data_IF_391321448140
#
_entry.id   IF_391321448140
#
_cell.length_a   1.000
_cell.length_b   1.000
_cell.length_c   1.000
_cell.angle_alpha   90.00
_cell.angle_beta   90.00
_cell.angle_gamma   90.00
#
_symmetry.space_group_name_H-M   'P 1'
#
loop_
_entity.id
_entity.type
_entity.pdbx_description
1 polymer ?
#
# COMPACT_ATOMS: atom_id res chain seq x y z
N UNK A 1 44.82 16.62 -8.14
CA UNK A 1 44.11 15.35 -7.72
C UNK A 1 43.42 14.88 -8.85
N UNK A 2 43.02 13.91 -9.15
CA UNK A 2 42.57 13.18 -10.13
C UNK A 2 41.39 12.76 -9.60
N UNK A 3 40.36 13.10 -9.95
CA UNK A 3 38.96 12.19 -9.86
C UNK A 3 38.66 11.16 -10.59
N UNK A 4 38.91 9.54 -9.35
CA UNK A 4 39.12 8.43 -9.85
C UNK A 4 36.98 8.38 -10.61
N UNK A 5 37.13 8.44 -11.56
CA UNK A 5 35.80 8.03 -12.22
C UNK A 5 35.23 6.62 -12.01
N UNK A 6 33.62 6.87 -11.79
CA UNK A 6 33.07 5.81 -10.89
C UNK A 6 32.67 4.77 -11.75
N UNK A 7 33.27 3.43 -11.68
CA UNK A 7 32.84 2.16 -12.87
C UNK A 7 31.15 2.57 -12.60
N UNK A 8 30.77 2.48 -13.84
CA UNK A 8 29.31 2.57 -13.45
C UNK A 8 29.19 1.16 -13.76
N UNK A 9 28.01 0.66 -12.86
CA UNK A 9 27.07 -0.77 -13.07
C UNK A 9 26.82 -1.24 -14.87
N UNK A 10 27.34 -1.65 -15.16
CA UNK A 10 26.86 -2.58 -16.23
C UNK A 10 25.50 -2.46 -16.18
N UNK A 11 24.90 -2.32 -16.68
CA UNK A 11 23.10 -2.89 -16.85
C UNK A 11 22.96 -3.85 -18.11
N UNK A 12 23.00 -5.06 -17.88
CA UNK A 12 23.16 -6.09 -19.23
C UNK A 12 22.01 -5.60 -19.80
N UNK A 13 22.43 -5.42 -21.20
CA UNK A 13 20.68 -4.81 -22.04
C UNK A 13 19.55 -5.79 -22.19
N UNK A 14 18.68 -5.43 -21.94
CA UNK A 14 17.49 -6.78 -22.05
C UNK A 14 17.65 -7.73 -23.76
N UNK A 15 17.55 -8.43 -23.32
CA UNK A 15 17.29 -9.17 -24.62
C UNK A 15 16.48 -8.87 -25.90
N UNK A 16 16.72 -8.40 -26.66
CA UNK A 16 16.12 -7.70 -28.15
C UNK A 16 16.17 -9.14 -29.65
N UNK A 17 15.66 -8.91 -30.01
CA UNK A 17 15.20 -9.69 -31.48
C UNK A 17 16.21 -9.43 -32.28
N UNK A 18 16.25 -10.26 -33.26
CA UNK A 18 17.54 -9.52 -34.37
C UNK A 18 17.15 -8.53 -35.10
N UNK A 19 16.17 -8.38 -35.15
CA UNK A 19 15.93 -6.77 -35.96
C UNK A 19 16.11 -5.58 -34.74
N UNK A 20 16.21 -5.82 -33.22
CA UNK A 20 16.08 -4.90 -32.34
C UNK A 20 14.70 -4.28 -31.51
N UNK A 21 14.22 -5.05 -32.10
CA UNK A 21 12.94 -4.72 -31.63
C UNK A 21 12.67 -5.52 -30.38
N UNK A 22 11.62 -5.20 -29.00
CA UNK A 22 11.64 -5.26 -27.81
C UNK A 22 10.42 -6.85 -28.29
N UNK A 23 9.70 -7.19 -29.47
CA UNK A 23 8.91 -7.85 -29.71
C UNK A 23 9.27 -9.03 -30.70
N UNK A 24 8.81 -10.19 -30.72
CA UNK A 24 9.04 -11.20 -31.54
C UNK A 24 7.63 -11.85 -31.99
N UNK A 25 7.75 -12.01 -33.21
CA UNK A 25 6.19 -12.71 -33.81
C UNK A 25 6.80 -14.46 -33.58
N UNK A 26 5.54 -15.11 -32.59
CA UNK A 26 5.69 -16.03 -32.70
C UNK A 26 5.45 -17.06 -33.94
N UNK A 27 6.16 -18.46 -34.51
CA UNK A 27 6.33 -18.43 -35.76
C UNK A 27 4.57 -19.55 -35.99
N UNK A 28 4.50 -19.94 -34.82
CA UNK A 28 3.44 -20.67 -34.46
C UNK A 28 1.58 -20.26 -34.77
N UNK A 29 1.79 -18.83 -34.08
CA UNK A 29 0.66 -18.20 -34.29
C UNK A 29 0.18 -17.01 -34.36
N UNK A 30 1.50 -16.48 -35.67
CA UNK A 30 1.99 -15.15 -35.88
C UNK A 30 1.50 -13.80 -35.08
N UNK A 31 1.03 -13.99 -33.63
CA UNK A 31 1.60 -13.07 -32.47
C UNK A 31 2.45 -12.17 -32.21
N UNK A 32 2.22 -10.83 -32.24
CA UNK A 32 3.57 -10.52 -31.80
C UNK A 32 4.02 -10.48 -29.78
N UNK A 33 4.67 -11.22 -29.49
CA UNK A 33 5.05 -11.70 -28.36
C UNK A 33 5.91 -10.74 -27.94
N UNK A 34 6.26 -10.12 -26.20
CA UNK A 34 7.34 -9.73 -25.69
C UNK A 34 8.38 -10.55 -25.56
N UNK A 35 9.97 -10.83 -25.67
CA UNK A 35 10.91 -11.14 -26.24
C UNK A 35 11.11 -11.78 -24.81
N UNK A 36 10.78 -11.33 -23.62
CA UNK A 36 10.94 -11.57 -22.40
C UNK A 36 9.73 -12.74 -21.47
N UNK A 37 8.60 -13.06 -22.74
CA UNK A 37 7.64 -13.86 -22.23
C UNK A 37 7.28 -14.54 -23.72
N UNK A 38 8.65 -14.68 -24.42
CA UNK A 38 8.00 -15.84 -25.59
C UNK A 38 8.03 -17.47 -25.04
N UNK A 39 9.25 -17.94 -23.95
CA UNK A 39 9.11 -19.07 -23.18
C UNK A 39 7.64 -19.10 -22.72
N UNK A 40 6.90 -18.26 -22.68
CA UNK A 40 5.70 -18.36 -21.18
C UNK A 40 4.48 -18.44 -22.32
N UNK A 41 4.54 -17.49 -23.60
CA UNK A 41 3.69 -17.29 -23.99
C UNK A 41 2.56 -18.48 -24.69
N UNK A 42 1.24 -18.85 -24.70
CA UNK A 42 0.23 -19.52 -24.80
C UNK A 42 0.11 -19.39 -26.29
N UNK A 43 1.03 -20.08 -27.49
CA UNK A 43 0.44 -20.12 -28.90
C UNK A 43 -0.32 -21.56 -28.67
N UNK A 44 -1.71 -20.88 -29.48
CA UNK A 44 -2.54 -21.81 -29.76
C UNK A 44 -2.38 -22.31 -30.64
N UNK A 45 -1.53 -23.98 -30.12
CA UNK A 45 -1.46 -24.95 -31.02
C UNK A 45 -2.35 -25.59 -30.72
N UNK A 46 -2.99 -26.52 -31.73
CA UNK A 46 -4.08 -27.46 -31.43
C UNK A 46 -3.43 -28.65 -30.96
N UNK A 47 -2.40 -28.61 -29.72
CA UNK A 47 -1.93 -29.46 -28.94
C UNK A 47 -2.92 -29.68 -28.11
N UNK A 48 -3.83 -30.76 -27.87
CA UNK A 48 -4.60 -31.03 -26.69
C UNK A 48 -3.76 -30.94 -25.70
N UNK A 49 -2.63 -30.46 -25.31
CA UNK A 49 -2.02 -30.20 -23.85
C UNK A 49 -2.92 -29.37 -23.26
N UNK A 50 -3.96 -30.43 -22.09
CA UNK A 50 -4.62 -30.52 -21.00
C UNK A 50 -4.24 -29.35 -20.84
N UNK A 51 -4.78 -27.81 -20.48
CA UNK A 51 -4.78 -26.82 -20.12
C UNK A 51 -4.92 -27.00 -18.67
N UNK A 52 -3.56 -26.79 -17.70
CA UNK A 52 -3.77 -26.41 -16.63
C UNK A 52 -4.42 -25.15 -16.63
N UNK A 53 -5.78 -25.73 -16.70
CA UNK A 53 -6.86 -24.40 -16.16
C UNK A 53 -5.89 -23.68 -14.60
N UNK A 54 -5.19 -22.56 -15.05
CA UNK A 54 -4.47 -21.87 -13.99
C UNK A 54 -5.77 -21.98 -13.02
N UNK A 55 -5.16 -22.58 -12.07
CA UNK A 55 -6.91 -23.39 -10.81
C UNK A 55 -8.08 -22.01 -11.47
N UNK A 56 -9.10 -22.06 -12.24
CA UNK A 56 -9.84 -21.80 -11.57
C UNK A 56 -10.68 -22.03 -10.69
N UNK A 57 -9.54 -21.76 -9.22
CA UNK A 57 -10.54 -21.13 -8.06
C UNK A 57 -11.76 -20.70 -8.48
N UNK A 58 -12.96 -20.80 -8.42
CA UNK A 58 -14.01 -20.72 -7.87
C UNK A 58 -13.41 -19.35 -7.23
N UNK A 59 -13.78 -18.52 -7.52
CA UNK A 59 -13.39 -17.13 -7.01
C UNK A 59 -14.61 -17.57 -5.98
N UNK A 60 -14.60 -18.29 -4.90
CA UNK A 60 -15.55 -18.06 -4.13
C UNK A 60 -16.25 -16.60 -4.52
N UNK A 61 -18.00 -16.19 -4.63
CA UNK A 61 -18.13 -14.65 -5.24
C UNK A 61 -17.67 -14.71 -3.71
N UNK A 62 -16.82 -13.66 -3.80
CA UNK A 62 -16.73 -13.57 -2.03
C UNK A 62 -17.81 -12.77 -1.19
N UNK A 63 -18.67 -13.71 -0.27
CA UNK A 63 -20.17 -13.41 -0.18
C UNK A 63 -19.89 -12.65 0.36
N UNK A 64 -20.52 -11.16 0.38
CA UNK A 64 -20.04 -9.80 0.80
C UNK A 64 -20.29 -9.84 2.32
N UNK A 65 -20.87 -11.09 2.73
CA UNK A 65 -21.00 -11.02 4.43
C UNK A 65 -19.82 -11.62 4.88
N UNK A 66 -18.81 -12.45 4.50
CA UNK A 66 -17.71 -12.73 4.51
C UNK A 66 -16.75 -12.21 4.76
N UNK A 67 -16.42 -10.93 3.71
CA UNK A 67 -15.43 -10.55 3.28
C UNK A 67 -15.96 -8.56 4.64
N UNK A 68 -16.79 -8.83 5.10
CA UNK A 68 -17.52 -7.60 5.57
C UNK A 68 -17.02 -8.05 7.19
N UNK A 69 -16.76 -9.18 7.67
CA UNK A 69 -16.02 -9.76 9.19
C UNK A 69 -14.63 -8.76 9.14
N UNK A 70 -13.70 -9.58 8.13
CA UNK A 70 -12.46 -9.42 8.40
C UNK A 70 -12.08 -7.96 8.16
N UNK A 71 -12.73 -7.19 7.76
CA UNK A 71 -12.48 -5.70 7.58
C UNK A 71 -13.22 -4.33 9.02
N UNK A 72 -13.98 -5.48 9.61
CA UNK A 72 -14.88 -4.66 10.54
C UNK A 72 -13.58 -3.75 11.59
N UNK A 73 -13.17 -4.39 11.88
CA UNK A 73 -11.82 -3.53 12.35
C UNK A 73 -11.07 -2.40 12.01
N UNK A 74 -11.23 -2.28 10.53
CA UNK A 74 -10.47 -1.24 9.86
C UNK A 74 -11.13 -0.14 9.59
N UNK A 75 -10.17 0.70 9.38
CA UNK A 75 -10.72 2.10 8.66
C UNK A 75 -11.15 2.57 7.60
N UNK A 76 -12.69 2.93 7.00
CA UNK A 76 -13.12 3.17 6.22
C UNK A 76 -14.10 4.30 5.90
N UNK A 77 -14.03 4.47 4.54
CA UNK A 77 -14.69 6.04 4.01
C UNK A 77 -16.48 5.62 4.15
N UNK A 78 -17.22 6.62 4.13
CA UNK A 78 -18.77 7.15 4.47
C UNK A 78 -19.34 5.83 2.77
N UNK A 79 -18.54 6.38 1.87
CA UNK A 79 -18.98 5.78 0.89
C UNK A 79 -18.99 3.90 1.00
N UNK A 80 -18.17 3.74 1.53
CA UNK A 80 -18.11 2.07 1.59
C UNK A 80 -19.30 1.54 2.53
N UNK A 81 -19.35 2.01 3.46
CA UNK A 81 -20.67 1.59 4.57
C UNK A 81 -22.04 2.24 3.56
N UNK A 82 -22.03 3.50 2.95
CA UNK A 82 -23.13 3.00 1.69
C UNK A 82 -23.52 1.94 0.79
N UNK A 83 -22.08 1.73 0.04
CA UNK A 83 -21.94 0.85 -1.07
C UNK A 83 -22.58 -0.67 -0.13
N UNK A 84 -22.00 -1.02 1.20
CA UNK A 84 -22.43 -2.37 1.78
C UNK A 84 -24.12 -2.14 2.00
N UNK A 85 -24.80 -1.09 2.32
CA UNK A 85 -26.07 -1.28 2.86
C UNK A 85 -26.86 -0.95 1.48
N UNK A 86 -26.22 0.09 0.55
CA UNK A 86 -26.73 -0.50 -1.14
C UNK A 86 -26.47 -1.78 -1.76
N UNK A 87 -25.74 -2.29 -1.77
CA UNK A 87 -25.19 -3.53 -2.75
C UNK A 87 -26.45 -5.08 -1.60
N UNK A 88 -26.41 -4.69 -0.59
CA UNK A 88 -27.43 -5.73 0.19
C UNK A 88 -29.03 -5.09 -0.13
N UNK A 89 -29.40 -4.66 -0.85
CA UNK A 89 -31.10 -3.92 -1.08
C UNK A 89 -30.78 -3.98 -2.31
N UNK A 90 -29.53 -3.59 -3.27
CA UNK A 90 -29.80 -4.06 -5.08
C UNK A 90 -29.99 -5.33 -5.54
N UNK A 91 -30.97 -5.14 -5.88
CA UNK A 91 -31.34 -6.85 -6.94
C UNK A 91 -30.62 -6.86 -8.21
N UNK A 92 -29.58 -6.06 -8.20
CA UNK A 92 -28.47 -6.11 -9.54
C UNK A 92 -27.69 -7.72 -9.19
N UNK A 93 -27.66 -8.52 -10.22
CA UNK A 93 -26.65 -9.49 -10.07
C UNK A 93 -25.08 -9.38 -10.60
N UNK A 94 -25.08 -8.28 -11.45
CA UNK A 94 -23.71 -8.08 -11.72
C UNK A 94 -23.09 -7.09 -11.31
N UNK A 95 -21.83 -7.26 -10.46
CA UNK A 95 -21.30 -6.21 -9.75
C UNK A 95 -20.71 -5.34 -10.28
N UNK A 96 -20.41 -5.23 -11.44
CA UNK A 96 -20.17 -3.57 -12.60
C UNK A 96 -21.90 -2.68 -12.33
N UNK A 97 -22.58 -3.30 -12.37
CA UNK A 97 -24.16 -2.54 -12.19
C UNK A 97 -24.30 -1.76 -11.07
N UNK A 98 -24.17 -2.77 -10.24
CA UNK A 98 -24.34 -2.65 -8.28
C UNK A 98 -23.21 -1.35 -7.98
N UNK A 99 -21.80 -1.41 -8.55
CA UNK A 99 -21.00 -0.37 -8.34
C UNK A 99 -21.52 0.90 -8.93
N UNK A 100 -21.81 1.37 -10.11
CA UNK A 100 -22.04 1.76 -11.48
C UNK A 100 -23.04 2.65 -10.12
N UNK A 101 -24.13 2.24 -10.26
CA UNK A 101 -25.51 2.81 -9.84
C UNK A 101 -25.24 2.86 -8.49
N UNK A 102 -24.12 2.61 -7.67
CA UNK A 102 -24.38 2.97 -6.17
C UNK A 102 -23.52 4.11 -6.44
N UNK A 103 -22.50 4.52 -7.57
CA UNK A 103 -22.16 5.30 -7.10
C UNK A 103 -22.34 6.54 -7.61
N UNK A 104 -24.08 6.38 -8.75
CA UNK A 104 -24.56 7.47 -9.41
C UNK A 104 -25.64 7.67 -8.23
N UNK A 105 -25.76 7.26 -7.45
CA UNK A 105 -26.79 7.26 -6.61
C UNK A 105 -26.35 8.34 -5.10
N UNK A 106 -25.04 7.92 -4.73
CA UNK A 106 -24.08 8.69 -3.76
C UNK A 106 -23.44 9.79 -4.14
N UNK A 107 -23.89 9.88 -5.47
CA UNK A 107 -23.02 10.92 -5.86
C UNK A 107 -24.40 12.26 -5.79
N UNK A 108 -25.69 11.96 -6.33
CA UNK A 108 -27.18 12.61 -5.99
C UNK A 108 -27.61 12.40 -4.80
N UNK A 109 -26.73 11.82 -3.74
CA UNK A 109 -27.54 12.29 -2.77
C UNK A 109 -26.67 13.46 -1.58
N UNK A 110 -27.74 14.22 -1.06
CA UNK A 110 -28.09 15.15 -0.20
C UNK A 110 -26.95 14.88 1.45
N UNK A 111 -26.41 15.93 1.14
CA UNK A 111 -25.23 15.81 2.92
C UNK A 111 -26.16 14.98 4.22
N UNK A 112 -27.52 15.49 4.10
CA UNK A 112 -28.30 14.74 5.19
C UNK A 112 -28.09 13.42 4.95
N UNK A 113 -28.55 13.01 3.73
CA UNK A 113 -28.46 11.63 3.63
C UNK A 113 -27.15 10.94 3.64
N UNK A 114 -26.49 11.06 4.19
CA UNK A 114 -24.80 11.06 3.84
C UNK A 114 -24.09 10.57 5.05
N UNK A 115 -25.07 11.61 6.11
CA UNK A 115 -24.45 11.66 7.59
C UNK A 115 -24.68 10.56 8.06
N UNK A 116 -25.40 9.44 8.15
CA UNK A 116 -25.32 8.26 9.04
C UNK A 116 -24.28 7.33 8.48
N UNK A 117 -23.78 7.65 7.42
CA UNK A 117 -22.70 6.63 6.87
C UNK A 117 -21.29 7.87 7.48
N UNK A 118 -21.41 8.82 7.16
CA UNK A 118 -20.35 9.71 7.85
C UNK A 118 -20.44 9.78 9.34
N UNK A 119 -21.02 8.86 10.17
CA UNK A 119 -21.20 9.10 11.60
C UNK A 119 -20.44 7.94 12.03
N UNK A 120 -21.08 6.84 11.08
CA UNK A 120 -20.61 5.19 11.40
C UNK A 120 -19.31 4.88 10.90
N UNK A 121 -18.53 5.83 9.95
CA UNK A 121 -17.18 5.53 9.17
C UNK A 121 -16.45 6.41 10.39
N UNK A 122 -16.68 7.47 10.69
CA UNK A 122 -16.32 8.16 11.95
C UNK A 122 -15.76 7.15 13.15
N UNK A 123 -16.74 6.81 13.57
CA UNK A 123 -16.94 6.05 14.44
C UNK A 123 -15.89 4.57 14.66
N UNK A 124 -15.93 4.30 13.53
CA UNK A 124 -15.07 2.86 13.19
C UNK A 124 -13.46 3.36 12.87
N UNK A 125 -13.02 4.67 12.11
CA UNK A 125 -11.88 5.20 12.24
C UNK A 125 -11.71 5.62 13.94
N UNK A 126 -12.05 6.36 14.65
CA UNK A 126 -11.92 7.02 15.83
C UNK A 126 -11.28 5.52 16.58
N UNK A 127 -12.26 4.42 16.73
CA UNK A 127 -11.84 3.08 17.32
C UNK A 127 -10.26 2.41 16.74
N UNK A 128 -10.33 2.65 15.63
CA UNK A 128 -9.13 2.29 14.96
C UNK A 128 -7.81 2.98 15.35
N UNK A 129 -7.70 4.08 15.60
CA UNK A 129 -6.71 4.93 16.02
C UNK A 129 -6.55 5.07 17.55
N UNK A 130 -7.65 5.33 18.41
CA UNK A 130 -7.53 5.04 19.80
C UNK A 130 -6.76 2.94 19.67
N UNK A 131 -7.03 2.27 19.28
CA UNK A 131 -6.04 0.76 19.53
C UNK A 131 -4.77 0.99 18.69
N UNK A 132 -5.07 1.81 17.45
CA UNK A 132 -3.22 2.21 17.50
C UNK A 132 -2.67 3.10 18.38
N UNK A 133 -3.01 4.23 18.56
CA UNK A 133 -2.61 4.67 19.98
C UNK A 133 -2.13 3.96 21.10
N UNK A 134 -2.88 3.14 21.56
CA UNK A 134 -2.85 1.94 22.98
C UNK A 134 -1.35 1.16 22.38
N UNK A 135 -1.14 0.44 21.23
CA UNK A 135 -0.50 -0.70 20.85
C UNK A 135 0.79 0.19 20.83
N UNK A 136 0.71 1.54 20.62
CA UNK A 136 2.22 2.56 20.67
C UNK A 136 2.71 2.51 22.16
N UNK A 137 1.55 2.72 22.90
CA UNK A 137 1.93 3.19 24.19
C UNK A 137 2.33 1.80 25.08
N UNK A 138 1.60 0.81 24.79
CA UNK A 138 2.13 -0.61 25.65
C UNK A 138 3.48 -1.09 24.74
N UNK A 139 3.53 -0.97 23.40
CA UNK A 139 4.97 -1.03 22.71
C UNK A 139 6.20 0.05 23.65
N UNK A 140 5.93 1.31 24.10
CA UNK A 140 6.60 2.10 24.40
C UNK A 140 6.74 1.58 25.87
N UNK A 141 6.27 1.60 26.87
CA UNK A 141 5.80 0.90 28.08
C UNK A 141 6.83 -0.22 28.31
N UNK A 142 7.11 -1.47 27.02
CA UNK A 142 7.64 -2.94 27.39
C UNK A 142 9.32 -2.93 27.15
N UNK A 143 9.55 -1.61 26.73
CA UNK A 143 10.95 -1.69 26.70
C UNK A 143 11.97 -1.02 27.93
N UNK A 144 11.50 -1.37 29.02
CA UNK A 144 11.96 -0.85 30.68
C UNK A 144 12.88 -1.92 31.46
N UNK A 145 12.31 -2.98 31.13
CA UNK A 145 13.02 -4.49 31.95
C UNK A 145 13.28 -5.60 31.29
N UNK A 146 14.70 -5.18 30.46
CA UNK A 146 15.51 -5.83 30.14
C UNK A 146 16.98 -5.23 30.99
N UNK A 147 17.32 -4.96 32.52
CA UNK A 147 18.44 -5.14 33.05
C UNK A 147 18.84 -6.63 32.48
N UNK A 148 19.98 -6.86 31.54
CA UNK A 148 20.82 -7.36 30.94
C UNK A 148 21.96 -7.88 32.25
N UNK A 149 21.82 -8.78 33.10
CA UNK A 149 22.83 -9.39 34.12
C UNK A 149 24.36 -9.19 33.67
N UNK A 150 24.78 -7.98 33.53
CA UNK A 150 25.59 -7.58 33.10
C UNK A 150 27.03 -8.29 33.95
N UNK A 151 27.39 -9.60 33.98
CA UNK A 151 28.77 -10.06 34.72
C UNK A 151 29.78 -9.28 34.88
N UNK A 152 29.62 -9.19 35.92
CA UNK A 152 31.30 -8.32 36.46
C UNK A 152 32.91 -8.67 35.42
N UNK A 153 32.80 -8.02 35.20
CA UNK A 153 33.90 -7.53 34.30
C UNK A 153 34.84 -6.41 35.23
N UNK A 154 35.55 -7.48 35.69
CA UNK A 154 37.29 -6.91 36.41
C UNK A 154 37.38 -5.46 36.32
N UNK A 155 37.65 -4.66 37.51
CA UNK A 155 38.42 -3.48 37.86
C UNK A 155 39.14 -2.57 36.33
N UNK A 156 39.44 -1.88 36.06
CA UNK A 156 40.14 -0.57 35.25
C UNK A 156 40.15 0.68 36.34
N UNK A 157 41.37 0.83 36.89
CA UNK A 157 41.57 1.88 37.14
C UNK A 157 40.95 3.33 36.96
N UNK A 158 40.29 4.30 37.93
CA UNK A 158 40.36 5.68 37.88
C UNK A 158 41.58 6.82 37.12
N UNK A 159 41.02 7.56 36.18
CA UNK A 159 41.49 8.93 36.08
C UNK A 159 40.19 9.85 35.65
N UNK A 160 40.29 10.87 36.54
CA UNK A 160 39.20 12.40 36.21
C UNK A 160 39.56 12.57 34.94
N UNK A 161 38.38 13.36 34.66
CA UNK A 161 38.38 14.64 33.80
C UNK A 161 36.44 14.80 33.10
N UNK A 162 35.79 15.53 33.62
CA UNK A 162 35.51 16.78 33.88
C UNK A 162 34.07 16.64 32.63
N UNK A 163 32.95 17.70 33.49
CA UNK A 163 31.59 17.86 32.57
C UNK A 163 31.84 18.51 31.51
N UNK A 164 30.88 18.24 30.77
CA UNK A 164 29.95 19.42 30.40
C UNK A 164 28.60 19.18 29.75
N UNK A 165 27.42 19.53 30.01
CA UNK A 165 26.35 19.41 29.79
C UNK A 165 26.09 20.10 29.08
N UNK A 166 25.19 20.21 27.55
CA UNK A 166 25.02 21.18 26.74
C UNK A 166 23.87 20.74 25.59
N UNK A 167 22.96 20.96 25.80
CA UNK A 167 21.64 20.78 25.43
C UNK A 167 21.38 21.67 24.41
N UNK A 168 21.48 22.00 23.24
CA UNK A 168 21.00 22.82 22.35
C UNK A 168 19.72 22.36 21.54
N UNK A 169 18.66 23.03 22.58
CA UNK A 169 17.23 23.18 21.98
C UNK A 169 17.03 24.13 21.03
N UNK A 170 17.44 24.08 19.83
CA UNK A 170 17.20 24.93 18.89
C UNK A 170 15.64 25.13 18.13
N UNK A 171 14.90 26.28 18.79
CA UNK A 171 13.77 26.83 18.74
C UNK A 171 13.33 26.31 17.02
N UNK A 172 11.86 25.71 17.18
CA UNK A 172 11.46 26.62 16.11
C UNK A 172 11.01 27.90 15.40
N UNK A 173 11.23 28.03 14.63
CA UNK A 173 11.14 29.08 13.55
C UNK A 173 10.20 29.22 12.37
N UNK A 174 8.92 29.92 12.88
CA UNK A 174 7.80 29.94 12.04
C UNK A 174 8.00 31.41 11.24
N UNK A 175 7.84 31.45 10.41
CA UNK A 175 7.58 32.42 9.47
C UNK A 175 7.14 32.54 8.86
N UNK A 176 5.98 33.08 8.81
CA UNK A 176 4.58 33.13 7.89
C UNK A 176 4.62 34.23 8.01
N UNK A 177 4.54 34.95 6.39
CA UNK A 177 3.74 35.91 6.11
C UNK A 177 4.83 36.93 5.07
N UNK A 178 4.38 37.03 3.85
CA UNK A 178 5.27 37.55 2.86
C UNK A 178 4.78 37.74 0.92
N UNK A 179 3.60 37.22 1.12
CA UNK A 179 3.43 37.12 -0.77
C UNK A 179 2.89 38.86 -1.25
N UNK A 180 3.89 39.59 -1.32
CA UNK A 180 3.48 40.76 -1.95
C UNK A 180 2.88 40.48 -3.55
N UNK A 181 1.82 41.10 -3.55
CA UNK A 181 1.40 41.32 -4.82
C UNK A 181 2.12 42.56 -5.77
N UNK A 182 2.24 41.90 -6.79
CA UNK A 182 3.41 42.47 -8.28
C UNK A 182 2.95 42.45 -9.30
N UNK A 183 1.61 42.88 -9.40
CA UNK A 183 1.51 43.03 -11.02
C UNK A 183 2.62 44.00 -12.13
N UNK A 184 3.08 43.15 -13.12
CA UNK A 184 3.15 44.10 -14.62
C UNK A 184 3.01 43.27 -15.28
#
# INVERSE_FOLDING_TARGET
>A
MAYQSRTRKRVNALRRAPDGSAFQTCESCGVSVAIVLVDMHDCESKNDVKRSKGVKGEHKPLIWEELEQRFQDQPRSEFRFFMESFAKNCHAKNLVEIEQKGFETWKNMSSQEKLPYELEAKKVNDAYFEKLLKESEDHMFSCVDEEVDSAEVGKFDKMNGSYDDDVTYDSYDSDYEGNGFGFW
#
